data_IF_984686416400
#
_entry.id   IF_984686416400
#
_cell.length_a   1.000
_cell.length_b   1.000
_cell.length_c   1.000
_cell.angle_alpha   90.00
_cell.angle_beta   90.00
_cell.angle_gamma   90.00
#
_symmetry.space_group_name_H-M   'P 1'
#
loop_
_entity.id
_entity.type
_entity.pdbx_description
1 polymer ?
#
# COMPACT_ATOMS: atom_id res chain seq x y z
N UNK A 1 -15.59 7.56 30.84
CA UNK A 1 -16.89 7.36 29.96
C UNK A 1 -17.20 7.71 29.16
N UNK A 2 -17.37 8.79 28.05
CA UNK A 2 -16.87 9.19 26.86
C UNK A 2 -16.09 8.86 25.83
N UNK A 3 -14.92 9.38 26.40
CA UNK A 3 -13.66 9.37 25.49
C UNK A 3 -12.82 7.44 25.36
N UNK A 4 -13.60 7.06 26.03
CA UNK A 4 -13.46 5.35 26.10
C UNK A 4 -14.17 5.08 24.99
N UNK A 5 -15.43 5.83 24.18
CA UNK A 5 -15.87 5.65 23.08
C UNK A 5 -15.84 6.56 21.88
N UNK A 6 -14.64 7.02 22.29
CA UNK A 6 -13.97 7.64 20.61
C UNK A 6 -12.45 7.16 20.61
N UNK A 7 -11.83 6.54 21.50
CA UNK A 7 -10.92 5.98 21.53
C UNK A 7 -10.27 4.23 21.89
N UNK A 8 -11.40 4.02 22.30
CA UNK A 8 -11.48 2.38 22.25
C UNK A 8 -12.95 2.10 22.03
N UNK A 9 -13.71 2.85 20.74
CA UNK A 9 -14.49 2.50 20.33
C UNK A 9 -14.45 2.79 18.61
N UNK A 10 -13.10 3.18 18.40
CA UNK A 10 -12.92 2.51 16.85
C UNK A 10 -12.30 1.35 17.30
N UNK A 11 -12.75 0.57 17.79
CA UNK A 11 -11.85 -0.70 18.44
C UNK A 11 -12.06 -1.77 17.11
N UNK A 12 -11.60 -2.76 17.40
CA UNK A 12 -11.16 -3.84 16.40
C UNK A 12 -12.28 -4.76 15.92
N UNK A 13 -13.69 -4.69 17.09
CA UNK A 13 -14.97 -4.70 16.31
C UNK A 13 -15.88 -4.20 15.25
N UNK A 14 -15.56 -2.56 15.34
CA UNK A 14 -15.99 -1.47 14.44
C UNK A 14 -15.27 -1.49 13.04
N UNK A 15 -14.07 -1.41 12.93
CA UNK A 15 -12.90 -2.07 11.98
C UNK A 15 -13.30 -3.44 10.99
N UNK A 16 -13.44 -4.25 11.90
CA UNK A 16 -13.97 -5.34 11.12
C UNK A 16 -15.24 -5.34 10.51
N UNK A 17 -15.87 -4.18 11.30
CA UNK A 17 -17.59 -4.42 10.46
C UNK A 17 -17.50 -3.49 9.28
N UNK A 18 -16.40 -2.53 9.33
CA UNK A 18 -16.36 -1.77 7.97
C UNK A 18 -15.82 -2.31 6.98
N UNK A 19 -14.73 -3.26 7.52
CA UNK A 19 -13.94 -4.22 6.38
C UNK A 19 -14.85 -5.00 6.19
N UNK A 20 -15.75 -5.55 6.43
CA UNK A 20 -16.82 -6.82 5.92
C UNK A 20 -17.79 -6.01 5.40
N UNK A 21 -18.55 -4.81 5.84
CA UNK A 21 -19.58 -3.84 4.65
C UNK A 21 -18.56 -3.98 3.27
N UNK A 22 -17.25 -3.16 3.21
CA UNK A 22 -16.38 -2.93 1.97
C UNK A 22 -16.32 -4.41 0.96
N UNK A 23 -16.06 -5.75 1.86
CA UNK A 23 -15.85 -6.71 1.63
C UNK A 23 -17.56 -7.74 0.95
N UNK A 24 -18.38 -7.40 1.24
CA UNK A 24 -19.67 -7.20 1.02
C UNK A 24 -20.34 -6.77 -0.66
N UNK A 25 -19.88 -5.74 -0.42
CA UNK A 25 -19.94 -4.38 -1.17
C UNK A 25 -18.81 -4.66 -2.58
N UNK A 26 -17.63 -4.80 -2.46
CA UNK A 26 -17.20 -5.11 -3.48
C UNK A 26 -16.34 -6.72 -3.65
N UNK A 27 -17.02 -7.31 -2.94
CA UNK A 27 -16.12 -8.94 -2.69
C UNK A 27 -14.99 -9.21 -2.41
N UNK A 28 -14.66 -10.05 -1.43
CA UNK A 28 -13.49 -10.45 -1.09
C UNK A 28 -12.21 -10.83 -1.57
N UNK A 29 -12.50 -10.78 -3.26
CA UNK A 29 -11.56 -10.71 -4.13
C UNK A 29 -10.89 -9.51 -4.79
N UNK A 30 -11.86 -8.42 -4.59
CA UNK A 30 -11.54 -7.52 -5.37
C UNK A 30 -10.67 -6.20 -4.67
N UNK A 31 -10.50 -6.76 -3.40
CA UNK A 31 -9.66 -5.55 -2.26
C UNK A 31 -8.16 -6.46 -3.17
N UNK A 32 -7.85 -7.53 -2.88
CA UNK A 32 -6.79 -8.47 -3.13
C UNK A 32 -5.81 -8.18 -4.48
N UNK A 33 -7.29 -8.00 -5.19
CA UNK A 33 -6.98 -7.77 -6.84
C UNK A 33 -6.42 -6.40 -7.25
N UNK A 34 -7.06 -5.35 -6.47
CA UNK A 34 -6.78 -3.85 -6.65
C UNK A 34 -4.87 -3.71 -5.93
N UNK A 35 -4.81 -4.30 -5.05
CA UNK A 35 -3.85 -3.98 -4.11
C UNK A 35 -2.70 -4.74 -5.13
N UNK A 36 -2.90 -5.86 -5.96
CA UNK A 36 -1.87 -6.40 -6.51
C UNK A 36 -1.29 -5.41 -7.64
N UNK A 37 -2.89 -4.88 -8.57
CA UNK A 37 -2.42 -3.70 -9.63
C UNK A 37 -1.70 -2.20 -8.80
N UNK A 38 -2.13 -2.05 -7.94
CA UNK A 38 -1.58 -0.66 -7.56
C UNK A 38 -0.22 -1.37 -6.81
N UNK A 39 0.05 -2.08 -5.98
CA UNK A 39 1.58 -3.02 -6.07
C UNK A 39 2.70 -3.08 -7.60
N UNK A 40 2.06 -3.79 -8.09
CA UNK A 40 2.65 -3.40 -9.87
C UNK A 40 3.03 -2.30 -10.24
N UNK A 41 1.80 -1.54 -10.28
CA UNK A 41 2.10 0.11 -10.58
C UNK A 41 2.92 0.56 -9.99
N UNK A 42 2.84 0.27 -8.63
CA UNK A 42 3.97 1.28 -7.67
C UNK A 42 5.49 0.77 -8.11
N UNK A 43 5.30 -0.28 -8.22
CA UNK A 43 7.38 -1.26 -8.59
C UNK A 43 7.60 -1.17 -9.47
N UNK A 44 7.05 -1.14 -11.24
CA UNK A 44 6.91 -0.60 -12.15
C UNK A 44 7.39 1.21 -11.94
N UNK A 45 6.62 1.91 -11.42
CA UNK A 45 6.99 3.47 -11.29
C UNK A 45 8.32 3.35 -10.93
N UNK A 46 8.62 2.93 -9.54
CA UNK A 46 10.23 2.58 -8.73
C UNK A 46 11.09 2.11 -9.63
N UNK A 47 11.05 1.25 -10.38
CA UNK A 47 11.37 0.60 -11.28
C UNK A 47 11.98 1.95 -12.87
N UNK A 48 11.07 2.15 -12.90
CA UNK A 48 11.34 3.58 -13.67
C UNK A 48 12.05 4.65 -13.43
N UNK A 49 12.04 4.90 -11.88
CA UNK A 49 12.90 5.99 -11.74
C UNK A 49 14.12 6.04 -11.31
N UNK A 50 14.42 4.76 -10.83
CA UNK A 50 15.68 3.89 -11.03
C UNK A 50 16.66 3.99 -11.36
N UNK A 51 15.49 3.40 -13.06
CA UNK A 51 16.40 3.08 -14.25
C UNK A 51 16.79 4.28 -15.05
N UNK A 52 16.43 5.61 -14.40
CA UNK A 52 16.74 6.79 -15.10
C UNK A 52 17.97 7.36 -14.43
N UNK A 53 18.25 6.76 -12.90
CA UNK A 53 19.56 7.07 -12.35
C UNK A 53 20.73 5.96 -11.97
N UNK A 54 20.15 4.66 -12.90
CA UNK A 54 21.13 3.42 -13.24
C UNK A 54 21.86 3.95 -14.52
N UNK A 55 21.20 4.42 -15.30
CA UNK A 55 21.93 5.10 -17.03
C UNK A 55 22.64 6.14 -16.86
N UNK A 56 23.33 6.43 -15.67
CA UNK A 56 24.21 7.28 -16.00
C UNK A 56 25.95 6.25 -15.86
N UNK A 57 26.53 5.50 -17.13
CA UNK A 57 27.72 5.10 -17.12
C UNK A 57 28.64 5.38 -16.44
N UNK A 58 28.73 6.42 -16.03
CA UNK A 58 29.75 7.04 -15.64
C UNK A 58 30.33 7.50 -13.82
N UNK A 59 29.85 6.23 -13.27
CA UNK A 59 29.99 5.78 -11.29
C UNK A 59 30.76 4.61 -11.44
N UNK A 60 31.33 4.15 -12.08
CA UNK A 60 32.61 2.82 -12.07
C UNK A 60 33.98 3.10 -12.62
N UNK A 61 34.08 4.08 -11.97
CA UNK A 61 36.05 4.55 -11.44
C UNK A 61 35.91 6.14 -10.66
N UNK A 62 36.87 5.51 -9.80
CA UNK A 62 37.98 5.89 -8.47
C UNK A 62 37.11 5.83 -6.76
N UNK A 63 37.76 4.41 -6.92
CA UNK A 63 37.98 4.48 -5.33
C UNK A 63 39.79 3.69 -5.72
N UNK A 64 40.62 4.15 -6.58
CA UNK A 64 41.86 3.88 -6.06
C UNK A 64 42.69 5.02 -4.39
#
# INVERSE_FOLDING_TARGET
>A
MLNSILLGVIGPAQVVIIVLVIVLLFGGKKIPELMRGIGKGVKEFKDGINGIDEKDPNQKDKTN
#
